data_IF_297822025873
#
_entry.id   IF_297822025873
#
_cell.length_a   1.000
_cell.length_b   1.000
_cell.length_c   1.000
_cell.angle_alpha   90.00
_cell.angle_beta   90.00
_cell.angle_gamma   90.00
#
_symmetry.space_group_name_H-M   'P 1'
#
loop_
_entity.id
_entity.type
_entity.pdbx_description
1 polymer ?
#
# COMPACT_ATOMS: atom_id res chain seq x y z
N UNK A 1 11.20 10.99 1.05
CA UNK A 1 10.84 10.34 2.32
C UNK A 1 8.79 9.85 2.21
N UNK A 2 7.99 10.60 2.56
CA UNK A 2 6.99 10.13 2.44
C UNK A 2 6.09 9.75 1.21
N UNK A 3 6.79 10.07 0.01
CA UNK A 3 6.69 8.69 -1.33
C UNK A 3 7.43 8.00 -1.71
N UNK A 4 8.92 7.87 -0.65
CA UNK A 4 9.41 6.57 -0.95
C UNK A 4 9.02 5.38 -0.23
N UNK A 5 7.92 6.05 0.90
CA UNK A 5 7.10 5.10 1.45
C UNK A 5 5.98 4.77 0.70
N UNK A 6 5.65 5.29 0.18
CA UNK A 6 4.18 4.71 -1.63
C UNK A 6 5.04 3.96 -2.42
N UNK A 7 6.10 4.62 -2.78
CA UNK A 7 6.99 3.57 -3.83
C UNK A 7 6.98 2.27 -3.33
N UNK A 8 7.75 2.23 -2.00
CA UNK A 8 8.25 1.14 -1.06
C UNK A 8 6.72 0.35 -0.41
N UNK A 9 5.16 1.15 -0.57
CA UNK A 9 4.28 0.13 -0.82
C UNK A 9 3.65 -0.75 -1.34
N UNK A 10 3.73 0.30 -3.00
CA UNK A 10 3.37 0.04 -4.10
C UNK A 10 4.38 -1.54 -4.90
N UNK A 11 5.73 -1.33 -4.49
CA UNK A 11 6.88 -2.62 -5.07
C UNK A 11 6.33 -3.48 -4.05
N UNK A 12 6.13 -3.59 -2.89
CA UNK A 12 5.33 -4.64 -2.19
C UNK A 12 4.67 -5.95 -1.97
N UNK A 13 3.54 -4.32 -2.99
CA UNK A 13 2.23 -5.06 -3.64
C UNK A 13 2.37 -5.99 -5.29
N UNK A 14 3.11 -5.24 -5.82
CA UNK A 14 3.96 -5.92 -6.90
C UNK A 14 4.78 -7.00 -6.89
N UNK A 15 5.51 -7.54 -5.64
CA UNK A 15 5.69 -8.46 -5.44
C UNK A 15 4.91 -9.47 -4.66
N UNK A 16 3.73 -8.78 -3.98
CA UNK A 16 2.43 -9.96 -3.99
C UNK A 16 1.93 -10.40 -5.28
N UNK A 17 1.68 -9.97 -6.50
CA UNK A 17 1.06 -10.03 -7.57
C UNK A 17 1.87 -11.35 -7.90
N UNK A 18 2.98 -11.18 -7.91
CA UNK A 18 3.99 -12.26 -8.66
C UNK A 18 4.24 -13.63 -7.60
N UNK A 19 3.55 -13.82 -6.76
CA UNK A 19 3.82 -14.29 -5.10
C UNK A 19 2.92 -15.35 -5.60
N UNK A 20 3.11 -16.58 -6.51
CA UNK A 20 2.26 -17.91 -6.61
C UNK A 20 1.88 -18.49 -4.84
N UNK A 21 0.75 -19.14 -5.29
CA UNK A 21 -0.08 -19.30 -6.42
C UNK A 21 -1.29 -18.29 -6.71
N UNK A 22 -1.72 -18.23 -7.65
CA UNK A 22 -2.98 -17.52 -7.90
C UNK A 22 -4.14 -17.65 -7.18
N UNK A 23 -4.65 -16.19 -6.59
CA UNK A 23 -5.93 -16.44 -5.73
C UNK A 23 -6.93 -15.99 -5.90
N UNK A 24 -7.28 -15.31 -7.15
CA UNK A 24 -8.37 -14.51 -7.66
C UNK A 24 -8.34 -13.23 -6.76
N UNK A 25 -7.24 -12.29 -5.83
CA UNK A 25 -6.76 -11.27 -5.32
C UNK A 25 -6.09 -10.42 -6.50
N UNK A 26 -5.46 -10.87 -7.17
CA UNK A 26 -4.56 -9.92 -8.16
C UNK A 26 -5.00 -8.33 -8.76
N UNK A 27 -6.44 -9.00 -9.17
CA UNK A 27 -6.75 -7.46 -9.61
C UNK A 27 -7.01 -6.56 -8.39
N UNK A 28 -7.51 -6.90 -7.23
CA UNK A 28 -7.65 -5.92 -5.99
C UNK A 28 -6.29 -5.61 -5.72
N UNK A 29 -5.19 -6.38 -5.24
CA UNK A 29 -3.52 -6.08 -5.35
C UNK A 29 -3.23 -5.07 -6.82
N UNK A 30 -3.33 -5.34 -7.52
CA UNK A 30 -2.61 -4.35 -8.81
C UNK A 30 -4.05 -3.19 -8.51
N UNK A 31 -5.13 -2.95 -8.30
CA UNK A 31 -5.96 -1.46 -8.04
C UNK A 31 -5.29 -0.82 -6.95
N UNK A 32 -4.61 -1.43 -5.92
CA UNK A 32 -4.41 -0.89 -4.87
C UNK A 32 -2.79 -0.59 -5.26
N UNK A 33 -1.72 -1.30 -6.10
CA UNK A 33 -0.77 -1.08 -6.05
C UNK A 33 -0.94 -0.05 -7.34
N UNK A 34 -1.50 0.53 -7.96
CA UNK A 34 -2.00 1.59 -9.22
C UNK A 34 -2.00 2.99 -8.02
N UNK A 35 -2.96 3.05 -7.11
CA UNK A 35 -3.69 3.86 -6.62
C UNK A 35 -2.09 4.45 -5.77
N UNK A 36 -1.30 3.40 -5.36
CA UNK A 36 -0.06 3.96 -4.29
C UNK A 36 0.53 4.67 -5.50
N UNK A 37 1.09 3.81 -6.61
CA UNK A 37 2.03 4.35 -7.23
C UNK A 37 1.62 6.07 -8.14
N UNK A 38 0.12 6.21 -7.97
CA UNK A 38 -0.36 7.20 -8.32
C UNK A 38 -0.11 8.46 -7.18
N UNK A 39 -0.55 7.63 -5.87
CA UNK A 39 0.08 9.00 -5.21
C UNK A 39 1.27 9.27 -4.89
N UNK A 40 2.42 8.34 -4.89
CA UNK A 40 3.60 8.38 -4.67
C UNK A 40 4.57 9.35 -5.67
N UNK A 41 3.45 9.13 -7.12
CA UNK A 41 3.96 10.24 -8.56
C UNK A 41 3.55 11.65 -8.43
N UNK A 42 2.15 11.62 -7.80
CA UNK A 42 1.42 13.07 -7.65
C UNK A 42 2.15 14.52 -7.25
N UNK A 43 2.64 15.32 -8.51
CA UNK A 43 3.78 16.31 -8.00
C UNK A 43 2.93 17.30 -7.68
N UNK A 44 1.51 17.72 -7.72
CA UNK A 44 1.27 18.91 -7.45
C UNK A 44 0.79 19.05 -5.72
N UNK A 45 0.50 17.60 -5.56
CA UNK A 45 -0.04 17.59 -4.19
C UNK A 45 0.50 16.22 -3.27
N UNK A 46 0.67 16.46 -1.62
CA UNK A 46 0.48 15.41 -0.94
C UNK A 46 -0.22 14.90 -0.75
N UNK A 47 -0.22 13.30 -0.72
CA UNK A 47 -1.65 12.77 -0.36
C UNK A 47 -2.29 12.92 0.75
N UNK A 48 -3.93 13.40 0.91
CA UNK A 48 -4.69 13.86 1.67
C UNK A 48 -4.29 12.40 3.31
N UNK A 49 -4.57 12.57 4.06
CA UNK A 49 -5.00 11.84 5.53
C UNK A 49 -6.07 10.57 5.06
N UNK A 50 -7.38 10.78 4.26
CA UNK A 50 -7.97 10.27 4.47
C UNK A 50 -8.31 9.08 3.18
N UNK A 51 -7.71 9.93 2.29
CA UNK A 51 -6.81 8.70 1.08
C UNK A 51 -6.04 7.76 1.56
N UNK A 52 -4.92 8.14 2.19
CA UNK A 52 -4.12 6.96 3.08
C UNK A 52 -4.37 5.95 3.77
N UNK A 53 -5.63 6.82 4.63
CA UNK A 53 -6.96 5.59 5.27
C UNK A 53 -7.03 4.76 4.94
N UNK A 54 -8.04 5.43 3.94
CA UNK A 54 -8.63 4.43 2.75
C UNK A 54 -7.93 3.23 2.31
N UNK A 55 -6.54 3.60 1.79
CA UNK A 55 -5.71 2.81 0.98
C UNK A 55 -5.29 1.51 1.90
N UNK A 56 -5.03 2.32 3.40
CA UNK A 56 -4.32 1.03 4.87
C UNK A 56 -5.40 0.37 5.41
N UNK A 57 -6.94 0.71 5.12
CA UNK A 57 -8.23 0.35 5.46
C UNK A 57 -8.04 -1.00 4.34
N UNK A 58 -8.45 -0.56 3.30
CA UNK A 58 -8.31 -1.97 2.02
C UNK A 58 -6.96 -3.21 1.45
N UNK A 59 -6.07 -2.18 2.48
CA UNK A 59 -4.71 -3.35 2.68
C UNK A 59 -4.90 -4.34 3.78
N UNK A 60 -5.65 -3.90 4.76
CA UNK A 60 -5.79 -4.72 6.10
C UNK A 60 -6.98 -5.39 5.77
N UNK A 61 -7.69 -5.22 5.05
CA UNK A 61 -9.14 -6.21 5.12
C UNK A 61 -8.48 -7.28 3.51
N UNK A 62 -7.56 -6.79 2.85
CA UNK A 62 -6.94 -7.60 1.46
C UNK A 62 -6.01 -8.75 2.91
N UNK A 63 -5.14 -8.31 3.63
CA UNK A 63 -4.50 -8.84 4.58
C UNK A 63 -4.99 -10.48 5.25
N UNK A 64 -6.20 -10.18 5.31
CA UNK A 64 -7.03 -11.43 6.30
C UNK A 64 -7.64 -12.15 4.98
N UNK A 65 -7.09 -11.83 3.80
CA UNK A 65 -7.52 -12.94 2.99
C UNK A 65 -6.59 -13.64 2.68
N UNK A 66 -5.24 -13.27 2.35
CA UNK A 66 -3.86 -13.62 1.93
C UNK A 66 -3.33 -14.03 2.81
N UNK A 67 -2.40 -15.21 2.39
CA UNK A 67 -1.82 -16.24 3.31
C UNK A 67 -0.39 -16.58 2.62
N UNK A 68 0.78 -17.15 4.38
CA UNK A 68 1.89 -17.22 3.38
C UNK A 68 3.03 -16.23 2.99
N UNK A 69 3.42 -16.04 2.23
CA UNK A 69 4.36 -14.64 1.56
C UNK A 69 3.84 -13.63 1.08
N UNK A 70 2.29 -14.02 0.56
CA UNK A 70 1.55 -12.88 0.66
C UNK A 70 1.30 -12.23 1.43
N UNK A 71 0.68 -12.73 2.39
CA UNK A 71 0.61 -11.98 3.95
C UNK A 71 1.82 -11.20 4.28
N UNK A 72 2.96 -11.58 4.67
CA UNK A 72 4.31 -11.04 4.91
C UNK A 72 4.42 -9.14 3.81
N UNK A 73 4.03 -9.80 2.53
CA UNK A 73 4.19 -8.63 1.55
C UNK A 73 3.22 -7.86 2.12
N UNK A 74 1.93 -7.89 1.73
CA UNK A 74 0.51 -7.03 1.74
C UNK A 74 0.97 -6.27 3.54
N UNK A 75 1.72 -7.12 4.43
CA UNK A 75 1.99 -6.41 5.75
C UNK A 75 3.31 -5.29 5.82
N UNK A 76 4.23 -5.26 4.70
CA UNK A 76 5.16 -4.64 4.48
C UNK A 76 4.20 -3.47 3.40
N UNK A 77 3.39 -3.64 2.91
CA UNK A 77 2.57 -2.00 2.25
C UNK A 77 2.16 -1.81 3.05
N UNK A 78 1.67 -1.93 4.07
CA UNK A 78 0.09 -1.38 5.44
C UNK A 78 1.80 -0.65 6.29
N UNK A 79 2.76 -1.41 6.48
CA UNK A 79 3.87 -0.60 7.64
C UNK A 79 4.28 0.86 6.98
N UNK A 80 4.43 0.70 5.98
CA UNK A 80 5.17 1.97 4.33
C UNK A 80 3.68 2.86 4.49
N UNK A 81 2.89 2.77 4.15
CA UNK A 81 1.58 3.14 4.54
C UNK A 81 1.12 3.66 5.65
N UNK A 82 1.37 3.31 6.48
CA UNK A 82 1.84 3.90 8.31
C UNK A 82 2.53 4.80 8.47
N UNK A 83 4.07 4.48 7.77
CA UNK A 83 5.20 5.58 8.41
C UNK A 83 4.65 6.29 7.22
N UNK A 84 4.16 6.42 6.13
CA UNK A 84 3.83 7.46 5.27
C UNK A 84 2.68 8.46 6.24
N UNK A 85 1.90 8.12 6.76
CA UNK A 85 0.56 8.42 7.19
C UNK A 85 1.49 9.55 8.60
N UNK A 86 2.15 8.85 9.17
CA UNK A 86 3.00 9.39 10.32
C UNK A 86 3.76 10.56 10.04
N UNK A 87 4.15 10.85 9.12
CA UNK A 87 5.01 12.27 8.90
C UNK A 87 4.29 13.41 8.50
N UNK A 88 3.16 12.74 7.53
CA UNK A 88 2.42 13.47 7.54
C UNK A 88 1.15 14.27 8.59
N UNK A 89 1.55 13.74 9.77
CA UNK A 89 0.85 14.26 10.81
C UNK A 89 1.83 15.59 11.23
N UNK A 90 0.85 17.18 11.15
CA UNK A 90 1.70 17.53 11.93
C UNK A 90 2.36 17.50 13.60
N UNK A 91 3.65 17.44 13.63
CA UNK A 91 3.77 17.96 14.91
C UNK A 91 3.06 19.09 15.89
N UNK A 92 1.90 18.91 16.73
CA UNK A 92 1.55 19.59 17.55
C UNK A 92 2.56 20.30 18.46
#
# INVERSE_FOLDING_TARGET
>A
MTREHLEAANRALLDAIETPPETGLEDELDDLADQLWYLATEKERMPDQGRLERVQYRLTVLRERVHGRRDELVASAIEHVSASRQREKPRA
#
